data_IF_227214893515
#
_entry.id   IF_227214893515
#
_cell.length_a   1.000
_cell.length_b   1.000
_cell.length_c   1.000
_cell.angle_alpha   90.00
_cell.angle_beta   90.00
_cell.angle_gamma   90.00
#
_symmetry.space_group_name_H-M   'P 1'
#
loop_
_entity.id
_entity.type
_entity.pdbx_description
1 polymer ?
#
# COMPACT_ATOMS: atom_id res chain seq x y z
N UNK A 1 11.45 -9.96 -2.94
CA UNK A 1 11.05 -8.37 -3.18
C UNK A 1 10.37 -8.04 -2.14
N UNK A 2 9.77 -7.09 -1.34
CA UNK A 2 9.08 -6.10 -0.79
C UNK A 2 8.72 -4.64 -1.08
N UNK A 3 7.44 -4.90 -1.63
CA UNK A 3 6.69 -3.26 -2.55
C UNK A 3 5.69 -3.02 -1.15
N UNK A 4 6.16 -1.81 -0.89
CA UNK A 4 5.14 -0.61 -0.57
C UNK A 4 4.31 0.62 -1.87
N UNK A 5 3.36 0.10 -1.79
CA UNK A 5 2.65 1.28 -2.99
C UNK A 5 1.50 1.86 -1.86
N UNK A 6 1.99 3.44 -2.23
CA UNK A 6 1.18 4.13 -0.97
C UNK A 6 0.70 5.38 -2.43
N UNK A 7 -0.52 6.11 -1.94
CA UNK A 7 -1.17 7.01 -2.68
C UNK A 7 -2.93 7.74 -2.28
N UNK A 8 -3.54 8.72 -2.18
CA UNK A 8 -4.10 9.16 -2.02
C UNK A 8 -5.77 7.94 -2.57
N UNK A 9 -6.56 7.78 -1.62
CA UNK A 9 -7.52 7.16 -2.09
C UNK A 9 -8.25 7.68 -3.70
N UNK A 10 -8.41 6.71 -4.69
CA UNK A 10 -8.79 7.17 -6.07
C UNK A 10 -7.54 7.21 -6.85
N UNK A 11 -6.43 7.13 -6.15
CA UNK A 11 -5.02 7.19 -7.03
C UNK A 11 -4.70 6.05 -8.21
N UNK A 12 -5.33 5.00 -7.71
CA UNK A 12 -5.43 3.53 -8.52
C UNK A 12 -4.38 2.76 -7.55
N UNK A 13 -4.40 2.92 -6.58
CA UNK A 13 -3.57 1.72 -5.46
C UNK A 13 -3.63 0.38 -5.59
N UNK A 14 -5.30 -0.27 -5.32
CA UNK A 14 -5.64 -1.10 -5.12
C UNK A 14 -5.67 -2.03 -6.90
N UNK A 15 -6.08 -1.23 -7.74
CA UNK A 15 -5.41 -1.74 -8.98
C UNK A 15 -4.61 -1.88 -9.29
N UNK A 16 -3.74 -0.93 -9.23
CA UNK A 16 -2.47 -1.23 -10.01
C UNK A 16 -1.48 -2.64 -9.38
N UNK A 17 -1.51 -2.14 -7.45
CA UNK A 17 -1.37 -3.47 -7.25
C UNK A 17 -1.76 -5.06 -7.32
N UNK A 18 -2.87 -5.22 -7.62
CA UNK A 18 -3.73 -6.46 -8.71
C UNK A 18 -2.85 -6.85 -10.09
N UNK A 19 -2.47 -5.69 -10.84
CA UNK A 19 -2.44 -5.46 -11.97
C UNK A 19 -0.17 -5.43 -12.27
N UNK A 20 0.31 -5.25 -11.19
CA UNK A 20 1.57 -5.57 -10.74
C UNK A 20 1.69 -6.77 -10.40
N UNK A 21 1.02 -6.95 -9.41
CA UNK A 21 0.74 -8.77 -8.81
C UNK A 21 1.13 -9.84 -10.17
N UNK A 22 0.18 -9.36 -11.09
CA UNK A 22 0.00 -10.69 -12.09
C UNK A 22 1.45 -10.56 -13.04
N UNK A 23 1.38 -9.41 -13.26
CA UNK A 23 3.00 -8.93 -14.47
C UNK A 23 3.97 -9.57 -13.70
N UNK A 24 4.30 -9.22 -12.11
CA UNK A 24 5.99 -9.66 -11.33
C UNK A 24 5.87 -11.00 -11.41
N UNK A 25 4.43 -11.82 -11.54
CA UNK A 25 4.36 -13.72 -11.15
C UNK A 25 5.08 -13.87 -12.63
N UNK A 26 4.56 -13.21 -13.62
CA UNK A 26 4.39 -13.64 -14.96
C UNK A 26 6.22 -13.55 -15.27
N UNK A 27 7.02 -12.53 -14.55
CA UNK A 27 7.91 -11.77 -15.28
C UNK A 27 9.17 -12.07 -14.47
N UNK A 28 8.96 -12.78 -13.18
CA UNK A 28 10.20 -12.76 -12.31
C UNK A 28 9.32 -14.82 -11.97
N UNK A 29 8.74 -15.38 -12.08
CA UNK A 29 8.14 -16.82 -11.94
C UNK A 29 8.17 -17.11 -10.72
N UNK A 30 7.96 -16.00 -9.72
CA UNK A 30 7.54 -16.12 -8.15
C UNK A 30 6.34 -15.70 -7.98
N UNK A 31 5.60 -16.33 -6.63
CA UNK A 31 4.37 -15.56 -5.86
C UNK A 31 4.40 -14.32 -5.15
N UNK A 32 3.37 -13.71 -5.23
CA UNK A 32 3.41 -12.32 -4.57
C UNK A 32 1.77 -12.45 -3.73
N UNK A 33 2.03 -11.82 -2.69
CA UNK A 33 1.23 -11.81 -1.35
C UNK A 33 0.66 -10.17 -1.86
N UNK A 34 -0.63 -10.15 -1.97
CA UNK A 34 -1.15 -8.52 -1.52
C UNK A 34 -1.69 -8.66 0.08
N UNK A 35 -1.32 -7.52 0.58
CA UNK A 35 -1.63 -6.91 1.64
C UNK A 35 -2.43 -5.67 1.45
N UNK A 36 -3.32 -5.12 1.94
CA UNK A 36 -4.16 -4.20 1.73
C UNK A 36 -5.41 -3.75 2.96
N UNK A 37 -5.41 -4.55 3.92
CA UNK A 37 -6.26 -4.74 4.57
C UNK A 37 -5.90 -3.13 6.12
N UNK A 38 -5.61 -2.00 5.72
CA UNK A 38 -5.49 -1.15 6.69
C UNK A 38 -6.49 -0.27 6.86
N UNK A 39 -7.48 -0.52 5.63
CA UNK A 39 -8.61 0.95 5.37
C UNK A 39 -9.87 0.82 6.14
N UNK A 40 -10.02 1.42 7.34
CA UNK A 40 -11.12 1.33 8.02
C UNK A 40 -12.16 1.30 7.62
N UNK A 41 -13.45 0.89 7.52
CA UNK A 41 -13.68 -0.34 8.40
C UNK A 41 -13.34 -1.51 7.47
N UNK A 42 -12.96 -1.62 6.40
CA UNK A 42 -12.43 -2.68 5.53
C UNK A 42 -11.16 -3.44 5.73
N UNK A 43 -11.14 -3.84 7.18
CA UNK A 43 -9.73 -4.84 7.33
C UNK A 43 -9.44 -6.24 7.65
N UNK A 44 -10.47 -6.47 6.93
CA UNK A 44 -10.65 -8.20 6.63
C UNK A 44 -8.99 -8.70 6.31
N UNK A 45 -8.50 -9.87 6.81
CA UNK A 45 -7.54 -10.40 6.44
C UNK A 45 -7.93 -11.87 5.96
N UNK A 46 -7.73 -12.05 5.06
CA UNK A 46 -8.18 -13.79 4.83
C UNK A 46 -7.23 -14.33 4.09
N UNK A 47 -6.50 -15.75 3.94
CA UNK A 47 -5.38 -16.30 3.26
C UNK A 47 -6.73 -16.80 1.70
N UNK A 48 -5.88 -15.98 0.57
CA UNK A 48 -6.44 -16.73 -0.91
C UNK A 48 -7.47 -18.01 -0.86
N UNK A 49 -6.44 -18.80 -0.20
CA UNK A 49 -7.30 -20.28 -0.14
C UNK A 49 -8.13 -20.50 1.08
N UNK A 50 -9.07 -19.81 1.70
CA UNK A 50 -9.82 -19.72 2.72
C UNK A 50 -11.49 -19.49 2.52
N UNK A 51 -12.39 -20.08 2.69
CA UNK A 51 -13.98 -19.86 2.75
C UNK A 51 -13.96 -18.40 3.90
N UNK A 52 -13.67 -17.23 3.28
CA UNK A 52 -13.86 -15.64 3.76
C UNK A 52 -14.87 -15.51 4.21
N UNK A 53 -14.62 -15.42 5.87
CA UNK A 53 -16.31 -14.50 6.25
C UNK A 53 -15.63 -13.47 6.45
N UNK A 54 -16.26 -12.98 5.48
CA UNK A 54 -16.61 -11.38 4.80
C UNK A 54 -16.99 -10.45 6.13
N UNK A 55 -16.06 -9.28 6.69
CA UNK A 55 -17.18 -8.46 7.57
C UNK A 55 -18.31 -7.78 6.41
N UNK A 56 -19.65 -8.30 7.83
CA UNK A 56 -20.78 -7.77 7.37
C UNK A 56 -20.95 -6.46 7.35
N UNK A 57 -21.84 -5.76 7.46
CA UNK A 57 -21.95 -3.97 7.32
C UNK A 57 -22.68 -3.94 9.13
N UNK A 58 -22.75 -4.59 9.34
CA UNK A 58 -22.98 -4.74 10.62
C UNK A 58 -21.52 -4.82 11.90
N UNK A 59 -20.67 -5.68 11.37
CA UNK A 59 -19.42 -6.04 11.71
C UNK A 59 -18.41 -4.25 11.53
N UNK A 60 -18.39 -3.67 10.11
CA UNK A 60 -17.96 -2.63 9.90
C UNK A 60 -18.52 -1.05 10.47
N UNK A 61 -19.98 -1.79 10.47
CA UNK A 61 -20.44 -0.27 11.93
C UNK A 61 -19.82 -0.42 12.95
N UNK A 62 -19.89 -1.60 13.63
CA UNK A 62 -18.84 -1.72 15.09
C UNK A 62 -17.80 -1.16 15.04
N UNK A 63 -16.81 -1.55 13.93
CA UNK A 63 -15.73 -0.84 13.49
C UNK A 63 -15.93 0.28 13.77
N UNK A 64 -16.53 1.21 12.90
CA UNK A 64 -16.30 2.81 12.29
C UNK A 64 -17.20 3.24 13.56
N UNK A 65 -17.39 2.81 14.64
CA UNK A 65 -17.66 3.33 16.03
C UNK A 65 -16.92 3.28 16.71
N UNK A 66 -15.93 2.83 16.82
CA UNK A 66 -15.06 2.58 17.70
C UNK A 66 -14.28 3.93 18.37
N UNK A 67 -14.03 3.89 19.67
CA UNK A 67 -13.40 5.23 19.86
C UNK A 67 -12.05 5.44 19.40
N UNK A 68 -11.67 6.94 18.86
CA UNK A 68 -9.90 6.89 18.73
C UNK A 68 -9.11 5.96 18.88
N UNK A 69 -8.93 5.92 20.44
CA UNK A 69 -8.01 5.09 21.29
C UNK A 69 -8.73 3.48 20.73
N UNK A 70 -9.32 2.74 20.73
CA UNK A 70 -9.48 1.45 20.08
C UNK A 70 -9.51 1.46 18.28
N UNK A 71 -9.99 2.14 17.49
CA UNK A 71 -8.97 2.30 16.51
C UNK A 71 -7.52 2.59 16.30
N UNK A 72 -7.02 3.79 17.39
CA UNK A 72 -5.54 3.48 17.03
C UNK A 72 -4.94 1.90 17.65
N UNK A 73 -5.56 1.41 18.42
CA UNK A 73 -4.81 0.27 18.83
C UNK A 73 -4.71 -0.96 18.05
N UNK A 74 -6.40 -0.90 17.10
CA UNK A 74 -6.35 -1.97 16.42
C UNK A 74 -5.14 -1.70 14.70
N UNK A 75 -5.33 -0.38 14.67
CA UNK A 75 -4.36 0.04 13.53
C UNK A 75 -2.91 -0.51 14.21
N UNK A 76 -2.54 -0.07 15.18
CA UNK A 76 -1.28 -0.41 15.90
C UNK A 76 -0.78 -1.67 15.77
N UNK A 77 -2.01 -2.61 16.23
CA UNK A 77 -1.73 -4.27 16.04
C UNK A 77 -1.70 -4.73 14.62
N UNK A 78 -2.33 -4.18 13.96
CA UNK A 78 -2.09 -4.45 12.68
C UNK A 78 -0.87 -4.54 11.83
N UNK A 79 -0.21 -3.05 11.87
CA UNK A 79 0.63 -3.01 11.12
C UNK A 79 1.81 -3.71 12.17
N UNK A 80 2.16 -3.50 13.54
CA UNK A 80 3.24 -3.98 14.00
C UNK A 80 2.83 -5.88 13.71
N UNK A 81 1.80 -6.72 13.36
CA UNK A 81 2.14 -8.07 13.52
C UNK A 81 2.18 -8.50 11.76
N UNK A 82 1.90 -7.31 10.69
CA UNK A 82 3.00 -6.95 9.21
C UNK A 82 4.30 -6.57 9.20
N UNK A 83 5.03 -6.20 10.34
CA UNK A 83 5.95 -5.69 10.62
C UNK A 83 7.24 -7.30 9.85
N UNK A 84 7.57 -6.57 8.90
CA UNK A 84 8.55 -8.02 8.29
C UNK A 84 9.51 -8.53 8.53
N UNK A 85 9.17 -9.76 8.76
CA UNK A 85 10.17 -10.76 9.52
C UNK A 85 11.40 -10.97 8.25
N UNK A 86 12.68 -11.51 8.56
CA UNK A 86 14.02 -11.64 8.08
C UNK A 86 13.46 -13.52 7.04
N UNK A 87 13.89 -13.16 5.86
CA UNK A 87 13.99 -14.80 5.12
C UNK A 87 12.60 -15.24 4.97
N UNK A 88 11.44 -14.24 4.75
CA UNK A 88 10.17 -14.89 4.39
C UNK A 88 10.02 -15.24 2.60
N UNK A 89 10.11 -16.21 2.23
CA UNK A 89 9.66 -17.18 1.19
C UNK A 89 9.18 -16.43 -0.19
N UNK A 90 8.05 -15.33 0.43
CA UNK A 90 6.89 -15.08 -0.61
C UNK A 90 7.05 -13.33 -1.08
N UNK A 91 7.51 -12.62 -1.54
CA UNK A 91 7.29 -11.48 -2.55
C UNK A 91 6.07 -11.20 -1.68
N UNK A 92 6.17 -9.59 -1.59
CA UNK A 92 4.86 -8.87 -0.69
C UNK A 92 5.07 -7.40 -1.77
N UNK A 93 3.60 -7.22 -1.51
CA UNK A 93 2.59 -5.73 -2.42
C UNK A 93 2.16 -5.53 -1.08
N UNK A 94 2.19 -4.87 -0.68
CA UNK A 94 1.75 -3.48 0.64
C UNK A 94 1.24 -2.48 0.38
N UNK A 95 -0.32 -2.43 0.06
CA UNK A 95 -0.83 -1.50 -0.02
C UNK A 95 -1.80 0.01 1.22
N UNK A 96 -1.16 0.80 0.72
CA UNK A 96 -1.22 2.21 1.81
C UNK A 96 -0.96 2.07 3.21
N UNK A 97 -0.69 0.79 3.90
CA UNK A 97 0.22 0.01 4.48
C UNK A 97 0.29 1.50 6.00
N UNK A 98 1.24 1.40 6.73
CA UNK A 98 1.60 2.49 7.90
C UNK A 98 1.51 4.48 7.22
N UNK A 99 1.54 4.15 5.82
CA UNK A 99 1.03 5.80 4.81
C UNK A 99 -0.34 5.98 5.22
N UNK A 100 -1.17 4.98 5.20
CA UNK A 100 -2.58 5.13 5.46
C UNK A 100 -3.15 5.70 6.72
N UNK A 101 -2.69 4.98 7.80
CA UNK A 101 -2.67 5.23 9.05
C UNK A 101 -2.12 6.73 9.61
N UNK A 102 -0.91 7.01 8.90
CA UNK A 102 -0.40 8.24 9.23
C UNK A 102 -0.86 9.62 8.68
N UNK A 103 -1.30 9.00 7.21
CA UNK A 103 -2.39 10.60 6.16
C UNK A 103 -3.83 10.47 6.98
N UNK A 104 -4.64 9.62 7.36
CA UNK A 104 -6.09 9.14 7.90
C UNK A 104 -6.27 9.64 8.94
N UNK A 105 -5.30 8.73 9.97
CA UNK A 105 -5.82 9.09 10.71
C UNK A 105 -6.16 10.24 11.99
N UNK A 106 -5.12 11.49 11.83
CA UNK A 106 -5.68 12.44 12.21
C UNK A 106 -6.42 13.35 11.57
N UNK A 107 -7.26 13.06 10.38
CA UNK A 107 -7.92 13.44 9.88
C UNK A 107 -9.43 13.21 10.30
N UNK A 108 -9.80 11.87 9.89
CA UNK A 108 -11.05 11.14 10.17
C UNK A 108 -11.14 9.98 11.36
N UNK A 109 -9.87 9.88 11.83
CA UNK A 109 -10.03 8.83 13.83
C UNK A 109 -10.16 9.60 14.45
N UNK A 110 -9.83 10.69 14.72
CA UNK A 110 -9.22 11.17 16.00
C UNK A 110 -8.23 10.91 17.03
N UNK A 111 -7.62 10.02 16.01
CA UNK A 111 -5.99 9.79 16.82
C UNK A 111 -4.93 10.56 16.36
N UNK A 112 -3.65 10.48 16.74
CA UNK A 112 -2.47 10.57 15.66
C UNK A 112 -1.86 11.94 15.44
N UNK A 113 -2.60 13.03 15.93
CA UNK A 113 -2.31 14.24 16.18
C UNK A 113 -1.38 14.48 17.00
N UNK A 114 -0.43 16.06 17.10
CA UNK A 114 0.24 16.23 17.56
C UNK A 114 0.23 16.34 18.81
N UNK A 115 -0.95 15.91 19.85
CA UNK A 115 -1.39 15.86 21.05
C UNK A 115 -1.61 14.77 21.56
N UNK A 116 -1.19 13.49 20.81
CA UNK A 116 -1.12 11.82 20.70
C UNK A 116 -0.51 11.64 22.07
N UNK A 117 -1.41 11.51 23.52
CA UNK A 117 -1.11 11.00 24.41
C UNK A 117 -0.10 9.14 24.46
N UNK A 118 -0.45 8.50 23.68
CA UNK A 118 0.92 7.67 23.23
C UNK A 118 1.84 7.71 22.43
N UNK A 119 2.47 8.28 22.67
CA UNK A 119 4.18 8.12 21.96
C UNK A 119 4.24 9.03 20.64
N UNK A 120 3.08 10.42 20.30
CA UNK A 120 3.06 11.48 20.06
C UNK A 120 2.46 11.41 17.81
N UNK A 121 2.74 12.03 17.49
CA UNK A 121 2.30 12.41 16.39
C UNK A 121 2.01 10.66 15.58
N UNK A 122 1.66 10.42 14.55
CA UNK A 122 1.98 9.01 13.98
C UNK A 122 2.99 9.25 12.76
N UNK A 123 3.04 10.56 12.39
CA UNK A 123 4.09 10.63 11.69
C UNK A 123 5.83 9.80 12.30
N UNK A 124 5.63 10.04 13.68
CA UNK A 124 6.76 9.83 14.30
C UNK A 124 6.42 8.24 14.57
N UNK A 125 5.28 7.53 14.66
CA UNK A 125 5.08 6.11 14.67
C UNK A 125 5.79 5.32 13.40
N UNK A 126 5.29 6.40 11.77
CA UNK A 126 5.55 5.67 10.78
C UNK A 126 7.39 5.75 10.63
N UNK A 127 8.11 6.67 11.00
CA UNK A 127 9.26 6.10 10.98
C UNK A 127 10.00 5.51 12.16
N UNK A 128 9.10 5.01 13.08
CA UNK A 128 9.98 3.61 13.68
C UNK A 128 9.40 2.59 12.75
N UNK A 129 8.19 2.17 12.34
CA UNK A 129 7.59 1.22 11.43
C UNK A 129 8.92 1.24 10.04
N UNK A 130 9.53 2.22 9.22
CA UNK A 130 10.30 2.17 8.49
C UNK A 130 11.61 1.67 8.54
N UNK A 131 11.87 2.11 9.91
CA UNK A 131 13.18 1.37 10.68
C UNK A 131 13.15 0.09 10.78
N UNK A 132 12.45 -0.47 11.08
CA UNK A 132 12.20 -1.78 11.52
C UNK A 132 12.08 -2.47 9.79
N UNK A 133 11.53 -2.28 8.63
CA UNK A 133 11.03 -2.64 7.57
C UNK A 133 12.96 -2.79 6.87
N UNK A 134 13.67 -1.44 7.41
CA UNK A 134 14.72 -1.34 6.94
C UNK A 134 15.82 -2.87 7.35
N UNK A 135 15.61 -3.08 8.50
CA UNK A 135 16.61 -4.01 9.67
C UNK A 135 16.25 -5.34 8.64
N UNK A 136 15.08 -5.43 8.08
CA UNK A 136 14.84 -6.71 7.55
C UNK A 136 14.67 -6.64 5.66
N UNK A 137 14.61 -6.06 5.34
CA UNK A 137 14.02 -5.81 3.58
C UNK A 137 14.82 -4.16 3.91
N UNK A 138 15.98 -4.29 3.37
CA UNK A 138 16.69 -2.62 3.32
C UNK A 138 16.73 -2.35 1.92
N UNK A 139 15.86 -3.30 0.61
CA UNK A 139 16.21 -2.81 -0.23
C UNK A 139 14.38 -2.88 -0.89
N UNK A 140 13.30 -2.62 0.31
CA UNK A 140 12.13 -1.90 0.04
C UNK A 140 11.51 -1.23 -1.20
N UNK A 141 10.86 -1.76 -1.96
CA UNK A 141 10.74 -0.82 -3.10
C UNK A 141 9.81 0.44 -2.23
N UNK A 142 9.23 1.40 -2.41
CA UNK A 142 8.26 2.57 -2.13
C UNK A 142 8.05 2.87 -3.49
N UNK A 143 6.45 3.05 -4.12
CA UNK A 143 5.85 3.24 -5.18
C UNK A 143 4.63 4.61 -4.46
N UNK A 144 5.04 5.62 -4.99
CA UNK A 144 3.41 6.98 -4.78
C UNK A 144 3.14 6.59 -5.93
N UNK A 145 1.54 6.51 -5.95
CA UNK A 145 0.58 6.99 -6.97
C UNK A 145 0.12 8.22 -6.90
N UNK A 146 0.57 8.65 -7.56
CA UNK A 146 -0.25 10.15 -7.44
C UNK A 146 -1.54 10.37 -8.50
N UNK A 147 -2.29 11.43 -8.29
CA UNK A 147 -3.15 12.02 -9.61
C UNK A 147 -3.39 13.46 -9.05
N UNK A 148 -3.90 14.10 -10.12
CA UNK A 148 -5.07 15.76 -9.68
C UNK A 148 -6.02 15.40 -8.97
N UNK A 149 -6.11 16.76 -8.32
CA UNK A 149 -7.67 16.74 -7.53
C UNK A 149 -8.70 16.32 -8.27
N UNK A 150 -8.76 17.05 -9.50
CA UNK A 150 -9.62 16.67 -10.28
C UNK A 150 -10.16 15.27 -10.92
N UNK A 151 -8.78 14.79 -11.00
CA UNK A 151 -9.36 12.88 -11.44
C UNK A 151 -9.54 12.63 -10.23
N UNK A 152 -9.03 12.60 -8.93
CA UNK A 152 -9.86 12.55 -7.92
C UNK A 152 -11.27 12.45 -7.30
N UNK A 153 -11.77 13.81 -7.46
CA UNK A 153 -12.55 13.96 -7.73
C UNK A 153 -13.57 13.52 -8.60
N UNK A 154 -12.96 13.45 -9.85
CA UNK A 154 -13.93 12.73 -10.82
C UNK A 154 -14.07 10.89 -10.42
N UNK A 155 -13.16 10.44 -10.43
CA UNK A 155 -12.96 9.04 -10.12
C UNK A 155 -14.25 8.59 -8.71
N UNK A 156 -14.30 9.48 -7.88
CA UNK A 156 -14.69 9.19 -6.46
C UNK A 156 -16.72 9.73 -7.09
N UNK A 157 -16.98 10.04 -8.24
CA UNK A 157 -17.88 10.44 -8.81
C UNK A 157 -18.62 9.33 -9.65
N UNK A 158 -17.23 8.87 -10.90
CA UNK A 158 -18.07 7.77 -11.42
C UNK A 158 -18.17 6.23 -10.61
N UNK A 159 -16.91 6.00 -9.89
CA UNK A 159 -17.09 4.67 -8.94
C UNK A 159 -16.48 5.10 -7.63
N UNK A 160 -17.66 5.07 -6.78
CA UNK A 160 -17.55 5.55 -5.39
C UNK A 160 -17.30 4.49 -4.72
N UNK A 161 -16.29 4.31 -3.84
CA UNK A 161 -16.12 3.34 -2.74
C UNK A 161 -17.27 3.15 -1.79
N UNK A 162 -17.73 1.75 -1.49
CA UNK A 162 -19.10 1.72 -0.72
C UNK A 162 -18.76 2.27 0.63
N UNK A 163 -17.76 2.14 1.24
CA UNK A 163 -17.25 2.61 2.74
C UNK A 163 -15.42 3.88 2.42
N UNK A 164 -16.01 4.56 1.72
CA UNK A 164 -14.93 5.35 1.20
C UNK A 164 -14.94 6.44 2.54
N UNK A 165 -14.15 7.14 3.01
CA UNK A 165 -13.82 7.60 4.35
C UNK A 165 -13.50 9.55 3.93
N UNK A 166 -12.95 9.51 3.10
CA UNK A 166 -12.29 11.18 2.12
C UNK A 166 -13.16 11.50 1.95
N UNK A 167 -13.21 12.96 2.93
CA UNK A 167 -14.49 14.36 1.97
C UNK A 167 -13.43 14.60 0.68
N UNK A 168 -14.45 14.94 -0.78
CA UNK A 168 -14.29 15.63 -1.71
C UNK A 168 -13.67 16.95 -1.25
N UNK A 169 -13.55 17.60 0.12
CA UNK A 169 -13.21 19.21 0.61
C UNK A 169 -11.91 19.38 1.08
N UNK A 170 -11.45 17.93 1.48
CA UNK A 170 -10.09 17.63 2.01
C UNK A 170 -8.65 17.07 1.13
N UNK A 171 -9.32 16.65 -0.09
CA UNK A 171 -8.48 16.07 -1.70
C UNK A 171 -7.38 16.95 -1.33
N UNK A 172 -7.19 18.14 -1.63
CA UNK A 172 -6.32 18.82 -1.63
C UNK A 172 -5.22 18.39 -0.69
N UNK A 173 -5.59 18.16 0.76
CA UNK A 173 -4.98 18.65 1.94
C UNK A 173 -4.09 17.05 1.91
N UNK A 174 -5.20 15.81 1.65
CA UNK A 174 -4.89 14.58 1.75
C UNK A 174 -3.54 14.40 0.74
N UNK A 175 -3.74 14.53 -0.79
CA UNK A 175 -2.42 14.66 -1.35
C UNK A 175 -1.16 15.34 -1.22
N UNK A 176 -1.71 16.51 -0.40
CA UNK A 176 -0.26 17.39 0.57
C UNK A 176 0.21 16.41 1.65
N UNK A 177 -0.74 15.30 2.65
CA UNK A 177 -0.14 15.03 3.64
C UNK A 177 0.59 13.41 2.76
N UNK A 178 0.15 13.09 1.73
CA UNK A 178 1.05 11.85 1.08
C UNK A 178 2.16 11.91 0.69
N UNK A 179 2.08 13.16 -0.26
CA UNK A 179 3.43 13.73 -0.54
C UNK A 179 4.76 14.30 0.72
N UNK A 180 4.16 15.07 1.47
CA UNK A 180 5.13 15.45 2.65
C UNK A 180 5.48 14.11 3.28
N UNK A 181 4.78 12.77 3.51
CA UNK A 181 5.26 11.71 4.10
C UNK A 181 6.00 10.74 3.39
N UNK A 182 5.52 10.77 2.11
CA UNK A 182 6.73 10.65 1.16
C UNK A 182 8.23 10.61 1.21
N UNK A 183 8.01 12.16 1.01
CA UNK A 183 9.58 12.71 1.52
C UNK A 183 10.16 12.56 2.31
N UNK A 184 9.49 12.42 3.28
CA UNK A 184 10.24 12.32 4.56
C UNK A 184 10.09 10.62 5.19
N UNK A 185 9.83 10.09 3.97
CA UNK A 185 10.14 8.34 4.10
C UNK A 185 11.53 7.58 4.15
N UNK A 186 12.29 7.31 5.28
CA UNK A 186 13.80 6.86 5.47
C UNK A 186 14.37 5.72 4.41
N UNK A 187 12.67 5.31 3.95
CA UNK A 187 13.53 4.10 2.47
C UNK A 187 14.03 4.57 1.47
N UNK A 188 14.45 3.91 0.92
CA UNK A 188 15.68 5.15 -0.39
C UNK A 188 14.89 4.57 -1.61
N UNK A 189 14.61 3.31 -2.08
CA UNK A 189 14.31 3.34 -3.67
C UNK A 189 13.09 3.78 -3.34
N UNK A 190 12.63 4.85 -4.59
CA UNK A 190 11.13 5.40 -4.31
C UNK A 190 10.83 5.46 -5.77
N UNK A 191 10.16 5.63 -5.97
CA UNK A 191 9.13 5.77 -7.78
C UNK A 191 7.85 6.41 -7.01
N UNK A 192 8.07 7.35 -8.07
CA UNK A 192 6.66 8.00 -8.29
C UNK A 192 5.76 8.17 -9.56
N UNK A 193 4.53 7.56 -9.58
CA UNK A 193 3.85 7.56 -10.58
C UNK A 193 2.56 8.39 -11.15
N UNK A 194 2.32 9.48 -11.95
CA UNK A 194 0.96 9.47 -11.77
C UNK A 194 0.16 9.18 -12.94
N UNK A 195 -1.14 8.83 -12.03
CA UNK A 195 -1.78 7.96 -12.76
C UNK A 195 -3.15 9.41 -13.37
N UNK A 196 -3.04 10.54 -13.52
CA UNK A 196 -4.39 11.20 -13.77
C UNK A 196 -4.57 11.07 -15.15
N UNK A 197 -3.88 10.54 -15.88
CA UNK A 197 -4.68 10.24 -17.68
C UNK A 197 -4.05 9.11 -18.07
N UNK A 198 -3.86 7.92 -17.09
CA UNK A 198 -3.29 6.96 -17.83
C UNK A 198 -3.68 5.77 -17.43
N UNK A 199 -3.77 4.63 -18.91
CA UNK A 199 -4.57 3.42 -18.68
C UNK A 199 -4.14 2.82 -17.17
N UNK A 200 -4.60 1.88 -16.60
CA UNK A 200 -4.25 0.44 -15.88
C UNK A 200 -2.76 -0.21 -16.79
N UNK A 201 -2.73 -0.26 -17.81
CA UNK A 201 -1.89 -1.25 -18.45
C UNK A 201 -0.42 -0.31 -19.02
N UNK A 202 -0.61 1.28 -19.16
CA UNK A 202 0.21 2.13 -18.90
C UNK A 202 1.19 2.18 -17.59
N UNK A 203 0.36 2.70 -16.88
CA UNK A 203 0.70 2.75 -15.29
C UNK A 203 1.48 1.36 -15.11
N UNK A 204 0.45 0.27 -15.09
CA UNK A 204 1.47 -1.16 -14.59
C UNK A 204 2.62 -1.13 -15.11
N UNK A 205 2.89 -1.08 -16.75
CA UNK A 205 4.08 -0.73 -17.23
C UNK A 205 5.27 -0.14 -16.91
N UNK A 206 4.65 0.99 -16.91
CA UNK A 206 6.12 2.33 -16.16
C UNK A 206 6.34 1.42 -14.55
N UNK A 207 5.68 1.21 -13.81
CA UNK A 207 5.85 0.82 -12.36
C UNK A 207 6.36 -0.51 -12.58
N UNK A 208 6.02 -1.09 -13.08
CA UNK A 208 7.44 -2.46 -13.63
C UNK A 208 8.37 -2.21 -13.84
N UNK A 209 8.69 -1.49 -14.93
CA UNK A 209 10.40 -0.82 -15.56
C UNK A 209 10.63 -0.40 -14.46
N UNK A 210 10.34 0.89 -13.85
CA UNK A 210 11.13 1.03 -12.35
C UNK A 210 11.08 0.35 -11.58
N UNK A 211 10.79 -0.74 -11.23
CA UNK A 211 10.87 -1.72 -10.30
C UNK A 211 12.26 -2.67 -10.44
N UNK A 212 12.23 -3.02 -11.91
CA UNK A 212 13.21 -3.71 -12.55
C UNK A 212 14.55 -2.75 -12.15
N UNK A 213 14.65 -1.55 -11.83
CA UNK A 213 15.87 -0.69 -11.99
C UNK A 213 16.59 -0.89 -10.32
N UNK A 214 15.80 -1.33 -9.83
CA UNK A 214 15.95 -1.97 -8.26
C UNK A 214 15.65 -3.09 -7.72
N UNK A 215 15.71 -3.71 -9.10
CA UNK A 215 16.14 -5.42 -8.63
C UNK A 215 17.50 -5.93 -8.12
N UNK A 216 18.01 -6.77 -7.36
CA UNK A 216 19.13 -6.73 -6.80
C UNK A 216 19.66 -8.15 -7.60
N UNK A 217 20.57 -8.85 -7.09
CA UNK A 217 21.15 -9.97 -7.89
C UNK A 217 20.24 -11.38 -7.55
N UNK A 218 19.06 -11.48 -7.09
CA UNK A 218 18.33 -13.33 -6.73
C UNK A 218 17.52 -12.26 -7.34
N UNK A 219 16.78 -11.50 -7.44
CA UNK A 219 15.64 -10.66 -8.46
C UNK A 219 16.25 -11.04 -10.08
N UNK A 220 17.18 -10.05 -10.50
CA UNK A 220 18.27 -10.72 -11.32
C UNK A 220 18.26 -12.15 -11.61
N UNK A 221 18.29 -13.21 -10.59
CA UNK A 221 18.58 -14.26 -11.59
C UNK A 221 17.49 -15.15 -11.96
N UNK A 222 16.22 -14.89 -10.89
CA UNK A 222 14.78 -15.05 -10.95
C UNK A 222 14.43 -14.90 -12.31
N UNK A 223 14.47 -13.95 -12.80
CA UNK A 223 14.64 -12.73 -14.66
C UNK A 223 14.94 -13.68 -15.31
N UNK A 224 16.61 -13.87 -15.36
CA UNK A 224 17.24 -14.75 -16.30
C UNK A 224 16.32 -16.09 -16.76
N UNK A 225 16.23 -16.58 -15.11
CA UNK A 225 15.91 -18.26 -15.02
C UNK A 225 14.87 -18.30 -15.66
N UNK A 226 13.46 -17.57 -15.14
CA UNK A 226 12.47 -17.59 -16.01
C UNK A 226 12.24 -17.84 -17.46
N UNK A 227 12.96 -16.29 -18.24
CA UNK A 227 12.94 -16.38 -19.41
C UNK A 227 13.60 -17.38 -19.86
N UNK A 228 14.49 -18.29 -19.69
CA UNK A 228 14.85 -19.32 -20.01
C UNK A 228 13.95 -20.41 -19.95
N UNK A 229 13.15 -20.43 -19.25
CA UNK A 229 11.81 -21.32 -19.05
C UNK A 229 11.30 -21.23 -20.35
N UNK A 230 11.13 -20.18 -20.37
CA UNK A 230 9.31 -19.62 -21.27
C UNK A 230 9.90 -19.62 -22.79
N UNK A 231 11.05 -19.08 -22.98
CA UNK A 231 11.93 -19.32 -24.61
C UNK A 231 11.96 -20.65 -24.73
N UNK A 232 12.26 -21.88 -23.55
CA UNK A 232 12.58 -23.26 -24.13
C UNK A 232 10.82 -23.90 -24.14
N UNK A 233 10.05 -23.31 -23.25
CA UNK A 233 8.99 -23.88 -23.62
C UNK A 233 7.62 -23.69 -25.02
N UNK A 234 8.05 -22.47 -25.76
CA UNK A 234 7.93 -21.99 -27.06
C UNK A 234 8.68 -22.84 -28.55
N UNK A 235 9.97 -22.96 -27.52
CA UNK A 235 10.50 -23.56 -29.20
C UNK A 235 10.18 -25.00 -29.14
#
# INVERSE_FOLDING_TARGET
MFIILVGCEYSGTSTISKSLKSEMEEVLGSEFEIHDHWKLPNIECYPQYSKQYVLNETDKSHISQFTPKLKEMLQRQSLVYHLPAPKESIDKIYVGYHFDDTVYAPIYFGYGGPKEPQGGPRTKYARYIEKEIMKSYPNTILIHLTASKESILERMKIGPHENQIINPTDIALIIEQFHSEFDKCLLQNKLTIDTTNSSIAQTTSIVLDGILNYCNSEDLARLRINRLITERNYN
#
